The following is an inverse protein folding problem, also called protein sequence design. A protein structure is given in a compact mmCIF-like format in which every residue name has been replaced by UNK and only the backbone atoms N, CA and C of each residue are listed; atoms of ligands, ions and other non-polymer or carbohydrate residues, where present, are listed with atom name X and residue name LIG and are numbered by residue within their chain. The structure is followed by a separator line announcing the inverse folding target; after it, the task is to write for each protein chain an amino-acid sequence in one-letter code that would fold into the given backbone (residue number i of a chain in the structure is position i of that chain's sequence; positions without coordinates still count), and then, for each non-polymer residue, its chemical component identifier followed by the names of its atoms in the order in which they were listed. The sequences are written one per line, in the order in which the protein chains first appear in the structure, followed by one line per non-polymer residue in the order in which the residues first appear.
data_IF_745599820268
#
_entry.id   IF_745599820268
#
_cell.length_a   1.000
_cell.length_b   1.000
_cell.length_c   1.000
_cell.angle_alpha   90.00
_cell.angle_beta   90.00
_cell.angle_gamma   90.00
#
_symmetry.space_group_name_H-M   'P 1'
#
loop_
_entity.id
_entity.type
_entity.pdbx_description
1 polymer ?
#
# COMPACT_ATOMS: atom_id res chain seq x y z
N UNK A 1 -36.33 -7.58 -5.64
CA UNK A 1 -35.10 -7.45 -6.55
C UNK A 1 -33.87 -6.67 -6.52
N UNK A 2 -32.95 -6.12 -6.33
CA UNK A 2 -32.04 -5.29 -5.96
C UNK A 2 -31.35 -5.37 -4.56
N UNK A 3 -30.31 -6.20 -3.96
CA UNK A 3 -28.75 -5.22 -4.20
C UNK A 3 -28.01 -6.33 -4.24
N UNK A 4 -27.25 -6.85 -5.17
CA UNK A 4 -26.28 -7.29 -5.61
C UNK A 4 -24.79 -6.36 -4.52
N UNK A 5 -24.63 -7.08 -3.66
CA UNK A 5 -22.80 -6.68 -2.96
C UNK A 5 -21.96 -6.54 -3.86
N UNK A 6 -22.05 -5.17 -4.14
CA UNK A 6 -20.41 -5.01 -4.93
C UNK A 6 -19.31 -4.90 -4.22
N UNK A 7 -18.76 -5.53 -4.36
CA UNK A 7 -17.13 -5.66 -4.13
C UNK A 7 -16.87 -4.75 -4.12
N UNK A 8 -16.51 -4.05 -2.76
CA UNK A 8 -16.11 -2.53 -3.03
C UNK A 8 -14.82 -2.30 -3.72
N UNK A 9 -14.90 -1.81 -4.53
CA UNK A 9 -13.68 -1.06 -5.15
C UNK A 9 -13.55 0.10 -5.21
N UNK A 10 -12.38 0.49 -4.32
CA UNK A 10 -11.85 1.33 -3.76
C UNK A 10 -10.60 1.92 -4.83
N UNK A 11 -10.64 3.27 -5.09
CA UNK A 11 -10.03 3.98 -6.20
C UNK A 11 -9.41 5.09 -5.83
N UNK A 12 -7.87 5.67 -5.84
CA UNK A 12 -7.65 6.71 -5.31
C UNK A 12 -5.91 7.10 -5.77
N UNK A 13 -5.20 7.99 -5.14
CA UNK A 13 -3.87 8.35 -5.57
C UNK A 13 -3.24 7.97 -4.03
N UNK A 14 -2.29 6.98 -4.51
CA UNK A 14 -1.16 6.91 -3.31
C UNK A 14 0.21 6.90 -3.63
N UNK A 15 0.87 7.27 -2.60
CA UNK A 15 2.77 7.38 -2.54
C UNK A 15 2.83 5.95 -2.59
N UNK A 16 3.39 5.33 -3.76
CA UNK A 16 4.46 3.58 -3.91
C UNK A 16 5.76 4.08 -3.70
N UNK A 17 6.05 2.82 -3.03
CA UNK A 17 7.52 2.93 -2.66
C UNK A 17 7.80 1.63 -2.35
N UNK A 18 8.96 1.07 -3.29
CA UNK A 18 10.10 -0.27 -3.30
C UNK A 18 11.39 -0.48 -2.38
N UNK A 19 10.88 -1.02 -1.19
CA UNK A 19 11.60 -0.93 -0.44
C UNK A 19 12.39 0.19 0.23
N UNK A 20 13.84 0.72 -0.09
CA UNK A 20 14.02 1.91 0.66
C UNK A 20 13.40 3.11 -0.74
N UNK A 21 13.25 2.86 -1.67
CA UNK A 21 13.11 3.47 -3.15
C UNK A 21 11.50 3.96 -3.67
N UNK A 22 11.57 5.90 -3.27
CA UNK A 22 10.47 5.55 -3.60
C UNK A 22 9.68 5.93 -4.63
N UNK A 23 8.91 5.94 -5.75
CA UNK A 23 8.45 6.15 -6.70
C UNK A 23 7.69 6.66 -7.48
N UNK A 24 7.38 7.26 -6.51
CA UNK A 24 6.36 8.69 -6.65
C UNK A 24 4.57 8.52 -6.26
N UNK A 25 3.85 9.49 -7.00
CA UNK A 25 2.39 8.70 -6.72
C UNK A 25 1.95 8.76 -7.87
N UNK A 26 0.82 7.47 -7.09
CA UNK A 26 0.77 6.68 -8.52
C UNK A 26 -1.29 6.11 -8.33
N UNK A 27 -1.86 6.20 -9.38
CA UNK A 27 -3.19 6.10 -9.27
C UNK A 27 -3.34 4.84 -8.89
N UNK A 28 -4.06 4.13 -7.87
CA UNK A 28 -4.25 2.54 -7.33
C UNK A 28 -6.23 2.32 -7.65
N UNK A 29 -6.61 1.37 -7.75
CA UNK A 29 -7.49 0.70 -7.89
C UNK A 29 -7.58 -0.49 -7.14
N UNK A 30 -7.91 -0.75 -5.60
CA UNK A 30 -8.28 -2.23 -5.20
C UNK A 30 -9.32 -2.86 -5.15
N UNK A 31 -9.64 -3.87 -5.33
CA UNK A 31 -10.65 -5.01 -5.62
C UNK A 31 -10.80 -6.06 -5.00
N UNK A 32 -11.68 -6.47 -3.91
CA UNK A 32 -11.84 -7.78 -3.70
C UNK A 32 -11.82 -8.43 -4.51
N UNK A 33 -11.32 -9.87 -4.84
CA UNK A 33 -11.18 -10.38 -5.83
C UNK A 33 -11.94 -11.98 -4.82
N UNK A 34 -13.25 -11.97 -5.17
CA UNK A 34 -13.73 -13.02 -4.34
C UNK A 34 -13.62 -12.98 -2.48
N UNK A 35 -13.97 -13.77 -2.00
CA UNK A 35 -13.77 -13.59 -0.45
C UNK A 35 -12.67 -13.37 0.21
N UNK A 36 -11.30 -13.86 -0.83
CA UNK A 36 -10.13 -13.81 0.47
C UNK A 36 -9.09 -13.34 -0.22
N UNK A 37 -9.16 -12.60 -1.07
CA UNK A 37 -8.19 -11.57 -1.69
C UNK A 37 -8.57 -10.58 -2.52
N UNK A 38 -7.38 -9.43 -1.77
CA UNK A 38 -7.74 -8.16 -2.17
C UNK A 38 -6.58 -7.76 -3.02
N UNK A 39 -6.50 -7.11 -4.60
CA UNK A 39 -5.76 -6.88 -5.35
C UNK A 39 -6.11 -5.75 -5.62
N UNK A 40 -4.32 -4.96 -5.87
CA UNK A 40 -4.11 -3.86 -6.37
C UNK A 40 -3.70 -3.66 -7.72
N UNK A 41 -4.48 -2.82 -8.56
CA UNK A 41 -4.02 -2.30 -9.88
C UNK A 41 -3.32 -0.41 -10.06
N UNK A 42 -2.12 -0.35 -10.46
CA UNK A 42 -1.33 0.91 -10.41
C UNK A 42 -1.81 1.13 -12.00
N UNK A 43 -1.64 2.55 -12.11
CA UNK A 43 -1.79 3.24 -13.38
C UNK A 43 -1.22 4.54 -12.83
N UNK A 44 0.12 4.61 -13.90
CA UNK A 44 0.68 3.74 -14.65
C UNK A 44 0.94 2.55 -13.86
N UNK A 45 1.60 1.56 -14.33
CA UNK A 45 2.10 0.62 -14.26
C UNK A 45 3.52 0.50 -13.38
N UNK A 46 4.43 0.52 -12.18
CA UNK A 46 5.86 0.76 -11.88
C UNK A 46 6.61 -0.44 -12.73
N UNK A 47 7.97 -0.03 -12.68
CA UNK A 47 8.67 -1.01 -13.52
C UNK A 47 8.87 -2.41 -12.40
N UNK A 48 8.21 -3.32 -12.15
CA UNK A 48 7.82 -3.87 -11.73
C UNK A 48 8.39 -5.69 -11.86
N UNK A 49 8.93 -6.90 -11.06
CA UNK A 49 9.38 -7.85 -10.78
C UNK A 49 8.44 -8.84 -10.45
N UNK A 50 8.53 -9.78 -11.28
CA UNK A 50 7.32 -10.90 -10.30
C UNK A 50 7.93 -11.66 -8.72
N UNK A 51 7.18 -10.87 -8.23
CA UNK A 51 7.99 -11.32 -6.40
C UNK A 51 8.08 -9.99 -5.79
N UNK A 52 8.17 -8.63 -6.31
CA UNK A 52 8.56 -7.28 -5.89
C UNK A 52 7.23 -7.04 -4.75
N UNK A 53 7.77 -6.55 -4.11
CA UNK A 53 7.06 -6.05 -2.76
C UNK A 53 6.77 -4.27 -2.83
N UNK A 54 5.66 -3.82 -3.05
CA UNK A 54 5.75 -2.64 -3.18
C UNK A 54 4.80 -2.14 -1.69
N UNK A 55 4.86 -1.10 -1.10
CA UNK A 55 4.25 -0.61 -0.25
C UNK A 55 3.21 0.69 -0.85
N UNK A 56 2.08 0.93 -1.15
CA UNK A 56 1.32 1.81 -1.28
C UNK A 56 0.88 2.49 -0.09
N UNK A 57 0.86 4.22 0.39
CA UNK A 57 0.04 4.32 1.17
C UNK A 57 -0.71 4.90 0.44
N UNK A 58 -2.14 5.10 1.15
CA UNK A 58 -3.24 5.59 0.84
C UNK A 58 -3.18 6.83 1.22
N UNK A 59 -4.53 7.54 0.57
CA UNK A 59 -4.84 9.24 0.79
C UNK A 59 -4.77 9.56 2.40
N UNK A 60 -5.65 8.37 2.74
CA UNK A 60 -5.96 8.33 4.76
C UNK A 60 -4.67 7.83 5.30
N UNK A 61 -3.90 7.93 4.71
CA UNK A 61 -1.83 7.26 5.24
C UNK A 61 -2.14 5.70 5.79
N UNK A 62 -3.33 5.17 5.63
CA UNK A 62 -2.84 3.54 5.74
C UNK A 62 -2.25 3.09 4.79
N UNK A 63 -0.78 2.06 4.76
CA UNK A 63 0.11 1.03 4.02
C UNK A 63 -1.01 -0.06 3.76
N UNK A 64 -0.70 -0.32 2.51
CA UNK A 64 -0.41 -1.45 2.25
C UNK A 64 0.12 -2.60 1.62
N UNK A 65 0.69 -3.68 1.94
CA UNK A 65 1.87 -4.10 1.44
C UNK A 65 1.56 -5.31 -0.03
N UNK A 66 1.85 -4.83 -1.35
CA UNK A 66 1.29 -5.67 -2.23
C UNK A 66 2.69 -5.82 -2.86
N UNK A 67 2.29 -7.99 -3.15
CA UNK A 67 2.96 -8.25 -3.81
C UNK A 67 2.81 -8.72 -5.63
N UNK A 68 3.54 -8.64 -5.87
CA UNK A 68 3.86 -8.70 -7.85
C UNK A 68 3.70 -10.02 -7.67
N UNK A 69 2.23 -10.99 -8.17
CA UNK A 69 1.81 -12.44 -8.66
C UNK A 69 2.30 -13.18 -9.64
N UNK A 70 2.45 -11.99 -10.65
CA UNK A 70 2.45 -12.29 -12.36
C UNK A 70 3.12 -11.75 -12.74
N UNK A 71 3.88 -12.54 -13.78
CA UNK A 71 4.40 -11.72 -15.36
C UNK A 71 3.49 -10.51 -16.11
N UNK A 72 2.10 -11.00 -15.73
CA UNK A 72 1.10 -9.96 -16.18
C UNK A 72 1.42 -8.93 -15.68
N UNK A 73 1.82 -8.07 -15.27
CA UNK A 73 2.70 -7.11 -14.32
C UNK A 73 1.30 -5.88 -14.32
N UNK A 74 0.07 -6.76 -13.73
CA UNK A 74 -1.37 -5.50 -13.77
C UNK A 74 -1.80 -5.86 -12.70
N UNK A 75 -1.45 -6.90 -11.58
CA UNK A 75 -2.14 -7.08 -10.37
C UNK A 75 -1.32 -7.55 -9.48
N UNK A 76 -1.09 -7.03 -8.24
CA UNK A 76 -0.33 -6.97 -7.24
C UNK A 76 -1.42 -7.42 -6.20
N UNK A 77 -1.01 -8.42 -5.27
CA UNK A 77 -2.20 -8.98 -4.13
C UNK A 77 -1.73 -8.36 -3.14
N UNK A 78 -2.37 -7.98 -2.61
CA UNK A 78 -2.07 -7.51 -1.21
C UNK A 78 -1.87 -8.79 -0.26
N UNK A 79 -0.66 -8.76 0.41
CA UNK A 79 -0.24 -9.62 1.21
C UNK A 79 -0.47 -9.39 2.72
N UNK A 80 -0.25 -8.19 3.08
CA UNK A 80 -0.76 -7.23 4.25
C UNK A 80 -1.69 -6.10 4.37
N UNK A 81 -2.20 -6.33 5.23
CA UNK A 81 -3.71 -5.55 5.63
C UNK A 81 -3.13 -4.06 5.54
N UNK A 82 -4.22 -3.18 5.40
CA UNK A 82 -3.80 -1.82 5.98
C UNK A 82 -3.33 -1.46 7.33
N UNK A 83 -1.98 -1.38 7.74
CA UNK A 83 -1.49 -1.29 8.41
C UNK A 83 -1.52 0.30 8.58
N UNK A 84 -1.87 0.63 9.82
CA UNK A 84 -2.09 2.07 10.51
C UNK A 84 -0.64 1.97 10.55
N UNK A 85 0.47 2.95 9.94
CA UNK A 85 1.90 3.50 10.11
C UNK A 85 1.57 4.31 11.23
N UNK A 86 1.67 2.78 12.74
CA UNK A 86 1.96 4.09 14.19
C UNK A 86 3.15 4.61 13.82
N UNK A 87 3.26 5.87 13.43
CA UNK A 87 4.08 6.95 13.44
C UNK A 87 5.36 6.51 14.98
N UNK A 88 6.35 5.86 14.48
CA UNK A 88 7.25 5.51 15.81
C UNK A 88 7.14 7.22 16.45
N UNK A 89 5.97 7.72 17.44
CA UNK A 89 6.63 8.69 18.48
C UNK A 89 8.03 8.23 18.45
N UNK A 90 9.29 9.01 18.22
CA UNK A 90 11.06 8.85 18.54
C UNK A 90 10.35 9.64 19.64
N UNK A 91 10.26 9.57 21.03
CA UNK A 91 10.45 9.94 22.04
C UNK A 91 11.67 10.10 22.09
N UNK A 92 11.65 12.03 22.24
CA UNK A 92 12.54 13.10 22.07
C UNK A 92 13.64 12.28 22.64
N UNK A 93 15.08 11.96 22.73
CA UNK A 93 15.70 11.39 23.65
C UNK A 93 15.49 12.84 24.64
N UNK A 94 15.86 12.32 25.96
CA UNK A 94 15.48 13.04 27.11
C UNK A 94 16.74 13.92 26.67
N UNK A 95 16.84 15.35 26.48
CA UNK A 95 18.44 16.29 26.21
C UNK A 95 18.78 16.02 27.82
N UNK A 96 19.69 15.54 28.00
CA UNK A 96 20.42 15.22 29.52
C UNK A 96 21.06 16.70 29.65
N UNK A 97 20.57 17.50 29.89
CA UNK A 97 20.80 19.23 30.22
C UNK A 97 21.81 18.87 31.32
N UNK A 98 23.58 19.46 30.75
CA UNK A 98 24.22 19.78 32.04
C UNK A 98 23.96 20.11 32.95
N UNK A 99 24.18 19.79 34.07
CA UNK A 99 24.55 20.56 35.34
C UNK A 99 26.07 20.41 35.64
N UNK A 100 26.43 21.56 35.82
CA UNK A 100 27.74 22.17 36.21
C UNK A 100 29.02 21.12 36.73
#
# INVERSE_FOLDING_TARGET
MKQLSQGSTLRGVGRLRRGHRNLGCVGYTVQKAGDLATVVRFDPMPDAAPGDVFHLTLEDGRVLECQVLDQSRMHCAVIDGPRLERRHHRRPAPATRAFL
#
